data_IF_831992848089
#
_entry.id   IF_831992848089
#
_cell.length_a   1.000
_cell.length_b   1.000
_cell.length_c   1.000
_cell.angle_alpha   90.00
_cell.angle_beta   90.00
_cell.angle_gamma   90.00
#
_symmetry.space_group_name_H-M   'P 1'
#
loop_
_entity.id
_entity.type
_entity.pdbx_description
1 polymer ?
#
# COMPACT_ATOMS: atom_id res chain seq x y z
N UNK A 1 -7.37 -21.86 -15.99
CA UNK A 1 -6.03 -21.71 -15.85
C UNK A 1 -6.06 -20.52 -14.56
N UNK A 2 -4.93 -20.30 -13.27
CA UNK A 2 -5.53 -19.52 -12.28
C UNK A 2 -4.21 -18.87 -13.20
N UNK A 3 -5.04 -17.86 -12.83
CA UNK A 3 -4.01 -16.13 -13.55
C UNK A 3 -3.08 -16.19 -11.88
N UNK A 4 -1.34 -16.08 -11.98
CA UNK A 4 -0.89 -15.15 -11.13
C UNK A 4 -0.08 -14.87 -11.38
N UNK A 5 -0.40 -13.09 -10.53
CA UNK A 5 0.25 -11.68 -10.79
C UNK A 5 1.46 -12.01 -9.69
N UNK A 6 2.77 -11.37 -9.89
CA UNK A 6 3.43 -11.16 -9.54
C UNK A 6 3.59 -9.74 -9.20
N UNK A 7 3.49 -9.33 -7.41
CA UNK A 7 4.19 -8.01 -7.01
C UNK A 7 5.29 -8.00 -6.65
N UNK A 8 6.21 -7.06 -7.04
CA UNK A 8 7.89 -7.23 -6.40
C UNK A 8 7.96 -5.56 -5.81
N UNK A 9 8.26 -6.21 -4.29
CA UNK A 9 8.98 -4.93 -3.40
C UNK A 9 9.70 -4.72 -2.83
N UNK A 10 10.53 -4.40 -3.85
CA UNK A 10 12.31 -4.27 -3.52
C UNK A 10 12.23 -3.24 -3.49
N UNK A 11 11.46 -2.19 -3.86
CA UNK A 11 11.85 -0.79 -3.68
C UNK A 11 11.07 -0.19 -2.05
N UNK A 12 10.08 -0.76 -1.41
CA UNK A 12 9.56 -0.69 0.07
C UNK A 12 10.67 -1.22 0.79
N UNK A 13 11.05 -2.32 0.68
CA UNK A 13 11.69 -3.49 1.30
C UNK A 13 13.27 -2.80 1.68
N UNK A 14 13.94 -2.57 0.19
CA UNK A 14 15.24 -2.44 0.40
C UNK A 14 15.34 -0.55 1.01
N UNK A 15 14.88 -0.03 1.34
CA UNK A 15 14.36 1.17 2.12
C UNK A 15 14.62 1.13 3.93
N UNK A 16 13.85 -0.27 4.25
CA UNK A 16 13.87 -0.69 5.90
C UNK A 16 14.75 -1.64 5.65
N UNK A 17 15.98 -2.23 4.73
CA UNK A 17 17.00 -3.05 4.92
C UNK A 17 18.04 -1.98 5.10
N UNK A 18 18.94 -2.18 6.49
CA UNK A 18 20.25 -1.30 6.38
C UNK A 18 21.59 -2.44 5.69
N UNK A 19 21.18 -3.64 5.24
CA UNK A 19 22.22 -3.93 4.41
C UNK A 19 22.05 -3.76 2.75
N UNK A 20 21.13 -3.37 2.64
CA UNK A 20 21.04 -2.44 1.22
C UNK A 20 20.19 -1.32 0.88
N UNK A 21 22.11 -0.41 0.88
CA UNK A 21 21.67 1.14 0.70
C UNK A 21 21.67 1.08 -1.07
N UNK A 22 20.35 1.31 -1.28
CA UNK A 22 20.61 1.66 -2.63
C UNK A 22 20.47 2.66 -2.98
N UNK A 23 20.77 3.66 -3.30
CA UNK A 23 21.04 5.06 -4.30
C UNK A 23 19.97 5.45 -4.93
N UNK A 24 19.30 6.79 -4.96
CA UNK A 24 18.26 7.10 -5.73
C UNK A 24 18.18 6.47 -7.04
N UNK A 25 19.48 6.80 -7.94
CA UNK A 25 19.90 6.40 -9.17
C UNK A 25 19.72 5.00 -9.56
N UNK A 26 20.14 3.81 -8.93
CA UNK A 26 20.12 2.59 -8.71
C UNK A 26 18.49 2.04 -8.66
N UNK A 27 17.46 2.52 -7.83
CA UNK A 27 16.41 2.75 -7.53
C UNK A 27 15.79 3.02 -8.80
N UNK A 28 15.82 3.95 -9.40
CA UNK A 28 15.14 4.15 -10.90
C UNK A 28 15.61 3.20 -12.07
N UNK A 29 16.70 2.89 -12.18
CA UNK A 29 17.01 1.45 -13.11
C UNK A 29 16.62 0.21 -12.58
N UNK A 30 16.29 0.00 -11.42
CA UNK A 30 15.48 -1.33 -10.84
C UNK A 30 14.40 -1.27 -11.14
N UNK A 31 13.88 -0.27 -11.28
CA UNK A 31 12.31 0.40 -11.28
C UNK A 31 11.97 0.16 -13.05
N UNK A 32 12.95 0.32 -13.96
CA UNK A 32 12.64 0.13 -15.29
C UNK A 32 12.77 -1.05 -15.72
N UNK A 33 13.70 -2.45 -15.12
CA UNK A 33 14.06 -3.47 -15.11
C UNK A 33 13.14 -4.21 -14.93
N UNK A 34 12.11 -3.82 -13.52
CA UNK A 34 10.81 -4.60 -13.33
C UNK A 34 9.86 -4.19 -14.43
N UNK A 35 9.91 -3.00 -14.78
CA UNK A 35 8.70 -2.60 -15.90
C UNK A 35 8.80 -3.32 -17.06
N UNK A 36 9.84 -3.49 -17.48
CA UNK A 36 10.21 -3.88 -18.96
C UNK A 36 9.38 -5.36 -18.74
N UNK A 37 10.05 -6.32 -17.57
CA UNK A 37 9.78 -7.63 -17.11
C UNK A 37 8.43 -7.93 -17.13
N UNK A 38 7.80 -6.85 -16.56
CA UNK A 38 6.21 -6.79 -16.77
C UNK A 38 5.80 -7.45 -15.34
N UNK A 39 6.49 -7.39 -14.48
CA UNK A 39 5.74 -7.42 -13.01
C UNK A 39 4.13 -6.88 -13.16
N UNK A 40 3.46 -7.33 -12.02
CA UNK A 40 2.43 -7.07 -12.23
C UNK A 40 2.14 -5.67 -10.98
N UNK A 41 2.83 -5.53 -10.50
CA UNK A 41 2.69 -4.07 -9.78
C UNK A 41 4.44 -4.23 -9.12
N UNK A 42 4.11 -2.85 -9.06
CA UNK A 42 5.84 -3.23 -8.32
C UNK A 42 5.35 -1.49 -6.85
N UNK A 43 5.98 -2.34 -5.72
CA UNK A 43 5.26 -1.05 -4.40
C UNK A 43 6.80 -0.44 -4.03
N UNK A 44 6.24 0.68 -3.65
CA UNK A 44 7.33 1.62 -3.22
C UNK A 44 7.18 2.13 -1.63
N UNK A 45 8.03 2.82 -1.54
CA UNK A 45 7.53 3.68 0.14
C UNK A 45 6.44 4.63 0.12
N UNK A 46 5.57 4.75 1.20
CA UNK A 46 4.99 5.79 0.86
C UNK A 46 5.62 7.53 1.13
N UNK A 47 4.42 8.35 1.48
CA UNK A 47 5.05 9.26 1.89
C UNK A 47 5.00 9.44 3.30
N UNK A 48 5.86 9.62 3.94
CA UNK A 48 6.40 10.03 5.89
C UNK A 48 6.18 11.10 5.80
N UNK A 49 7.13 12.15 5.39
CA UNK A 49 6.79 13.51 5.63
C UNK A 49 8.06 14.41 5.02
N UNK A 50 8.25 14.14 3.65
CA UNK A 50 9.17 14.55 3.09
C UNK A 50 8.91 15.28 1.94
N UNK A 51 8.81 16.45 1.53
CA UNK A 51 8.96 16.98 -0.59
C UNK A 51 10.16 15.67 -0.86
N UNK A 52 10.86 15.40 -0.50
CA UNK A 52 11.58 14.21 -1.18
C UNK A 52 11.34 13.10 -1.42
N UNK A 53 10.45 12.71 -0.92
CA UNK A 53 9.13 11.05 -0.74
C UNK A 53 8.30 10.99 -2.12
N UNK A 54 7.76 12.69 -2.02
CA UNK A 54 6.82 12.96 -3.19
C UNK A 54 7.61 13.11 -4.49
N UNK A 55 8.97 13.51 -4.55
CA UNK A 55 9.74 13.62 -5.68
C UNK A 55 10.23 12.53 -6.08
N UNK A 56 10.07 11.49 -5.32
CA UNK A 56 10.81 10.41 -5.63
C UNK A 56 9.76 9.64 -6.33
N UNK A 57 8.66 9.28 -5.61
CA UNK A 57 7.36 8.62 -6.41
C UNK A 57 7.03 9.48 -7.42
N UNK A 58 6.79 10.71 -7.85
CA UNK A 58 6.87 11.03 -9.06
C UNK A 58 7.80 10.73 -10.16
N UNK A 59 9.28 11.01 -9.56
CA UNK A 59 10.45 10.36 -10.28
C UNK A 59 9.53 8.76 -11.26
N UNK A 60 9.19 8.15 -10.01
CA UNK A 60 9.21 6.38 -10.33
C UNK A 60 7.77 6.66 -11.24
N UNK A 61 6.83 6.98 -10.82
CA UNK A 61 5.24 7.23 -11.59
C UNK A 61 5.55 7.40 -12.81
N UNK A 62 6.27 8.79 -12.94
CA UNK A 62 6.87 9.26 -14.68
C UNK A 62 7.36 8.10 -15.63
N UNK A 63 8.36 6.56 -15.34
CA UNK A 63 9.48 6.24 -15.51
C UNK A 63 7.92 4.58 -15.94
N UNK A 64 7.15 3.94 -15.31
CA UNK A 64 6.65 2.68 -14.98
C UNK A 64 5.51 3.38 -16.31
N UNK A 65 5.47 2.29 -16.89
CA UNK A 65 4.29 2.11 -17.85
C UNK A 65 3.60 0.99 -18.34
N UNK A 66 3.91 -0.12 -17.89
CA UNK A 66 2.99 -1.51 -18.04
C UNK A 66 2.88 -1.92 -16.85
N UNK A 67 3.55 -1.45 -15.76
CA UNK A 67 3.55 -2.22 -14.45
C UNK A 67 2.38 -1.40 -13.67
N UNK A 68 1.57 -1.92 -12.46
CA UNK A 68 0.58 -1.07 -11.89
C UNK A 68 1.75 -0.16 -10.82
N UNK A 69 1.77 0.58 -10.49
CA UNK A 69 2.86 1.41 -9.09
C UNK A 69 1.63 1.32 -7.87
N UNK A 70 2.18 0.50 -7.02
CA UNK A 70 1.36 0.65 -5.74
C UNK A 70 2.15 1.50 -4.57
N UNK A 71 1.28 2.39 -3.99
CA UNK A 71 1.86 2.87 -3.14
C UNK A 71 0.82 3.37 -2.07
N UNK A 72 1.49 2.44 -0.75
CA UNK A 72 0.99 2.83 0.56
C UNK A 72 0.32 4.12 0.81
N UNK A 73 -0.93 4.64 1.39
CA UNK A 73 -1.68 5.60 1.91
C UNK A 73 -1.69 5.02 3.34
N UNK A 74 -1.41 6.21 4.34
CA UNK A 74 -2.57 6.11 5.79
C UNK A 74 -4.28 6.74 5.59
N UNK A 75 -4.35 6.56 6.62
CA UNK A 75 -6.11 6.50 6.99
C UNK A 75 -6.43 8.04 7.19
N UNK A 76 -5.79 8.54 6.49
CA UNK A 76 -5.88 10.45 7.04
C UNK A 76 -6.08 11.22 5.17
N UNK A 77 -6.93 12.09 4.88
CA UNK A 77 -6.74 12.65 3.91
C UNK A 77 -5.59 13.70 3.40
N UNK A 78 -4.78 13.84 4.23
CA UNK A 78 -3.68 14.65 3.09
C UNK A 78 -2.34 13.70 3.50
N UNK A 79 -2.59 12.32 3.43
CA UNK A 79 -1.66 10.89 3.10
C UNK A 79 -2.13 10.99 1.84
N UNK A 80 -3.42 10.59 1.34
CA UNK A 80 -4.12 10.46 0.46
C UNK A 80 -4.06 11.18 -1.13
N UNK A 81 -4.31 12.20 -0.18
CA UNK A 81 -3.82 13.58 -1.73
C UNK A 81 -2.75 13.78 -1.65
N UNK A 82 -1.47 13.85 -0.71
CA UNK A 82 -0.26 13.89 -0.67
C UNK A 82 -0.09 12.67 -1.78
N UNK A 83 0.11 11.19 -1.88
CA UNK A 83 0.34 10.41 -2.61
C UNK A 83 0.02 9.99 -3.90
N UNK A 84 -1.22 10.46 -3.81
CA UNK A 84 -2.24 10.88 -5.30
C UNK A 84 -1.53 11.73 -6.19
N UNK A 85 -0.79 12.81 -5.71
CA UNK A 85 -0.43 14.39 -6.37
C UNK A 85 0.44 13.98 -6.97
N UNK A 86 1.51 13.05 -6.39
CA UNK A 86 3.12 12.22 -6.61
C UNK A 86 2.74 11.20 -7.52
N UNK A 87 2.08 9.98 -7.45
CA UNK A 87 1.64 9.24 -8.12
C UNK A 87 0.62 9.33 -9.41
N UNK A 88 -0.31 9.80 -9.54
CA UNK A 88 -1.10 10.07 -10.68
C UNK A 88 -0.23 10.03 -12.13
N UNK A 89 0.88 10.64 -12.15
CA UNK A 89 1.64 10.47 -13.98
C UNK A 89 1.99 9.23 -14.00
N UNK A 90 1.65 7.70 -13.57
CA UNK A 90 1.91 6.93 -13.71
C UNK A 90 0.86 6.26 -14.46
N UNK A 91 0.76 5.58 -15.80
CA UNK A 91 -0.61 4.89 -16.26
C UNK A 91 -1.25 4.26 -15.52
N UNK A 92 -0.99 3.22 -14.58
CA UNK A 92 -1.95 2.32 -13.75
C UNK A 92 -1.33 2.94 -12.00
N UNK A 93 -2.14 3.24 -11.38
CA UNK A 93 -2.12 3.08 -10.04
C UNK A 93 -2.80 2.99 -9.10
N UNK A 94 -2.35 1.97 -8.03
CA UNK A 94 -2.36 1.20 -6.82
C UNK A 94 -2.66 2.15 -5.67
N UNK A 95 -3.59 3.10 -4.78
CA UNK A 95 -3.30 3.22 -3.44
C UNK A 95 -3.53 2.04 -2.63
N UNK A 96 -2.81 1.97 -1.91
CA UNK A 96 -2.68 0.37 -0.55
C UNK A 96 -3.14 1.25 0.72
N UNK A 97 -4.27 1.71 1.03
CA UNK A 97 -4.62 1.57 2.46
C UNK A 97 -4.23 0.87 3.61
N UNK A 98 -3.57 0.95 4.31
CA UNK A 98 -2.60 0.20 5.55
C UNK A 98 -3.18 0.56 6.94
N UNK A 99 -3.88 -0.71 7.66
CA UNK A 99 -4.40 -0.49 9.05
C UNK A 99 -3.67 -1.68 9.31
N UNK A 100 -3.58 -1.45 10.89
CA UNK A 100 -3.28 -2.65 11.70
C UNK A 100 -4.67 -3.41 12.04
N UNK A 101 -4.87 -4.55 12.33
CA UNK A 101 -5.81 -5.45 12.45
C UNK A 101 -5.46 -6.50 13.93
N UNK A 102 -4.31 -6.51 14.54
CA UNK A 102 -4.24 -6.84 15.42
C UNK A 102 -4.36 -6.66 17.08
N UNK A 103 -4.97 -6.73 18.11
CA UNK A 103 -4.99 -5.82 19.39
C UNK A 103 -3.44 -5.35 19.85
N UNK A 104 -2.60 -6.34 19.37
CA UNK A 104 -0.95 -6.09 19.28
C UNK A 104 -0.90 -4.50 19.01
N UNK A 105 -1.07 -4.47 17.82
CA UNK A 105 -0.63 -3.42 16.34
C UNK A 105 -1.14 -2.22 16.83
N UNK A 106 -2.90 -2.67 17.09
CA UNK A 106 -3.71 -1.53 17.35
C UNK A 106 -3.54 -1.04 18.21
N UNK A 107 -2.83 -1.34 19.58
CA UNK A 107 -2.43 -0.62 20.39
C UNK A 107 -0.62 -0.06 20.49
N UNK A 108 -0.07 -0.36 20.00
CA UNK A 108 1.34 0.23 19.44
C UNK A 108 1.10 1.68 18.56
N UNK A 109 -0.27 1.53 17.59
CA UNK A 109 -0.81 2.70 16.54
C UNK A 109 -1.43 3.65 17.27
N UNK A 110 -1.89 3.44 18.82
CA UNK A 110 -2.72 4.76 19.27
C UNK A 110 -4.41 4.44 19.08
N UNK A 111 -4.22 2.96 18.06
CA UNK A 111 -5.76 2.81 17.73
C UNK A 111 -6.97 3.46 18.68
N UNK A 112 -7.66 3.85 17.88
CA UNK A 112 -8.98 3.84 18.64
C UNK A 112 -10.07 2.28 18.89
N UNK A 113 -11.17 2.62 19.73
CA UNK A 113 -11.85 1.44 19.56
C UNK A 113 -11.99 0.51 18.75
N UNK A 114 -12.35 -1.02 18.62
CA UNK A 114 -12.39 -1.61 16.99
C UNK A 114 -12.90 -0.94 15.60
N UNK A 115 -14.40 -0.70 16.65
CA UNK A 115 -15.35 0.13 15.54
C UNK A 115 -15.30 1.30 14.57
N UNK A 116 -14.67 2.01 15.38
CA UNK A 116 -13.97 3.12 14.94
C UNK A 116 -13.21 3.06 13.80
N UNK A 117 -12.39 1.88 13.93
CA UNK A 117 -11.25 1.70 13.32
C UNK A 117 -11.83 0.99 11.70
N UNK A 118 -12.79 0.30 11.97
CA UNK A 118 -13.32 -0.20 10.69
C UNK A 118 -13.85 1.08 9.95
N UNK A 119 -14.64 1.98 10.63
CA UNK A 119 -14.99 3.12 10.19
C UNK A 119 -14.17 3.67 9.03
N UNK A 120 -13.31 4.71 9.82
CA UNK A 120 -11.89 5.06 9.52
C UNK A 120 -11.14 4.23 8.66
N UNK A 121 -10.84 3.06 8.32
CA UNK A 121 -10.06 2.17 7.54
C UNK A 121 -11.49 2.08 6.01
N UNK A 122 -12.68 2.02 6.53
CA UNK A 122 -13.75 1.73 5.05
C UNK A 122 -13.84 3.25 4.70
N UNK A 123 -13.82 4.79 5.51
CA UNK A 123 -13.42 6.12 4.72
C UNK A 123 -12.51 6.28 4.01
N UNK A 124 -11.32 5.85 4.45
CA UNK A 124 -10.32 6.19 4.04
C UNK A 124 -9.96 5.03 2.17
N UNK A 125 -10.63 4.08 2.26
CA UNK A 125 -10.82 3.16 1.03
C UNK A 125 -11.69 4.00 0.36
N UNK A 126 -13.21 4.13 0.43
CA UNK A 126 -13.85 5.53 -0.10
C UNK A 126 -13.66 6.36 -0.93
N UNK A 127 -12.18 7.19 0.03
CA UNK A 127 -11.40 8.52 -0.36
C UNK A 127 -10.89 7.93 -1.77
N UNK A 128 -10.13 6.58 -1.29
CA UNK A 128 -9.10 6.27 -2.37
C UNK A 128 -9.80 5.88 -3.39
N UNK A 129 -10.86 5.23 -3.32
CA UNK A 129 -12.01 4.75 -4.70
C UNK A 129 -12.01 6.12 -5.46
N UNK A 130 -12.52 6.88 -5.03
CA UNK A 130 -12.92 8.40 -5.79
C UNK A 130 -11.92 9.13 -6.60
N UNK A 131 -10.57 8.63 -6.41
CA UNK A 131 -8.90 8.96 -6.77
C UNK A 131 -8.70 8.03 -8.25
N UNK A 132 -9.17 6.90 -7.70
CA UNK A 132 -8.43 5.18 -8.55
C UNK A 132 -9.79 4.62 -8.52
N UNK A 133 -9.23 3.30 -9.69
CA UNK A 133 -9.87 2.35 -9.74
C UNK A 133 -9.77 1.14 -9.38
N UNK A 134 -8.35 1.28 -9.19
CA UNK A 134 -7.26 -0.10 -8.24
C UNK A 134 -6.97 0.48 -6.97
N UNK A 135 -7.81 0.15 -5.54
CA UNK A 135 -7.49 0.48 -4.84
C UNK A 135 -7.24 -0.96 -3.87
N UNK A 136 -6.29 -0.92 -2.92
CA UNK A 136 -6.15 -2.73 -2.25
C UNK A 136 -6.40 -1.73 -0.98
N UNK A 137 -6.83 -3.16 0.15
CA UNK A 137 -6.55 -2.85 1.72
C UNK A 137 -5.94 -3.98 1.99
N UNK A 138 -4.49 -3.48 2.96
CA UNK A 138 -3.65 -3.90 3.42
C UNK A 138 -3.64 -4.49 5.10
N UNK A 139 -4.34 -5.33 5.64
CA UNK A 139 -4.29 -5.73 6.81
C UNK A 139 -2.97 -6.56 7.59
N UNK A 140 -2.78 -5.38 8.32
CA UNK A 140 -1.33 -5.59 8.64
C UNK A 140 -1.29 -6.38 10.20
N UNK A 141 -0.50 -7.18 10.36
CA UNK A 141 -0.42 -8.44 11.11
C UNK A 141 -1.80 -8.97 11.84
N UNK A 142 -2.97 -9.49 10.42
CA UNK A 142 -3.91 -9.76 10.10
C UNK A 142 -4.01 -11.37 10.53
N UNK A 143 -2.88 -12.48 10.75
CA UNK A 143 -2.72 -13.54 11.18
C UNK A 143 -3.01 -13.70 12.76
N UNK A 144 -2.58 -12.52 13.70
CA UNK A 144 -2.76 -12.51 15.27
C UNK A 144 -4.27 -11.82 15.56
N UNK A 145 -5.25 -11.68 14.82
CA UNK A 145 -6.26 -10.72 14.97
C UNK A 145 -7.74 -12.21 15.11
N UNK A 146 -8.71 -11.71 15.79
CA UNK A 146 -9.43 -12.53 15.64
C UNK A 146 -10.20 -12.25 14.63
N UNK A 147 -10.70 -14.09 13.83
CA UNK A 147 -11.24 -13.89 12.56
C UNK A 147 -12.70 -13.17 12.46
N UNK A 148 -13.43 -13.30 13.49
CA UNK A 148 -15.00 -11.97 12.91
C UNK A 148 -14.43 -11.43 12.98
N UNK A 149 -13.69 -10.36 13.55
CA UNK A 149 -13.16 -8.93 13.61
C UNK A 149 -12.37 -9.02 12.32
N UNK A 150 -11.38 -9.50 11.62
CA UNK A 150 -11.06 -9.50 10.07
C UNK A 150 -11.88 -9.66 9.02
N UNK A 151 -13.15 -10.31 9.32
CA UNK A 151 -14.22 -10.50 8.44
C UNK A 151 -14.93 -9.27 8.26
N UNK A 152 -15.12 -8.50 9.38
CA UNK A 152 -16.28 -7.01 9.28
C UNK A 152 -15.07 -6.28 8.64
N UNK A 153 -13.91 -6.34 8.81
CA UNK A 153 -12.88 -5.23 8.23
C UNK A 153 -12.81 -5.68 6.90
N UNK A 154 -12.82 -7.09 6.56
CA UNK A 154 -12.90 -6.77 5.04
C UNK A 154 -14.24 -6.50 4.22
N UNK A 155 -14.92 -6.82 4.89
CA UNK A 155 -16.34 -6.45 4.37
C UNK A 155 -16.49 -5.08 3.97
N UNK A 156 -16.30 -4.51 5.52
CA UNK A 156 -16.77 -2.91 5.16
C UNK A 156 -15.60 -2.26 4.13
N UNK A 157 -14.05 -2.62 3.99
CA UNK A 157 -13.24 -2.25 2.75
C UNK A 157 -13.66 -2.24 1.97
N UNK A 158 -14.11 -3.87 1.71
CA UNK A 158 -14.24 -3.95 0.26
C UNK A 158 -16.11 -3.39 -0.38
N UNK A 159 -16.64 -3.18 0.90
CA UNK A 159 -17.91 -2.58 0.54
C UNK A 159 -17.60 -0.86 -0.02
N UNK A 160 -16.76 -0.48 0.70
CA UNK A 160 -16.05 0.60 0.02
C UNK A 160 -15.68 1.03 -1.14
N UNK A 161 -14.75 -0.04 -1.49
CA UNK A 161 -14.64 -0.03 -2.82
C UNK A 161 -13.01 -0.81 -3.40
N UNK A 162 -12.75 -1.19 -2.00
CA UNK A 162 -11.28 -2.58 -2.16
C UNK A 162 -11.45 -3.20 -3.08
N UNK A 163 -10.71 -3.57 -4.06
CA UNK A 163 -10.76 -4.31 -5.10
C UNK A 163 -9.42 -5.64 -4.77
N UNK A 164 -9.23 -5.37 -3.99
CA UNK A 164 -7.86 -6.13 -3.57
C UNK A 164 -7.51 -6.08 -1.91
N UNK A 165 -7.35 -7.54 -1.41
CA UNK A 165 -7.08 -7.35 -0.14
C UNK A 165 -5.96 -8.21 0.19
N UNK A 166 -5.31 -7.58 1.16
CA UNK A 166 -3.68 -8.54 1.49
C UNK A 166 -3.76 -8.78 3.27
N UNK A 167 -3.79 -9.98 3.21
CA UNK A 167 -4.08 -10.39 4.36
C UNK A 167 -2.58 -10.74 4.75
N UNK A 168 -1.79 -9.99 6.14
CA UNK A 168 -0.52 -9.81 5.98
C UNK A 168 -0.46 -10.76 7.34
N UNK A 169 1.02 -11.91 7.64
CA UNK A 169 1.31 -12.85 8.40
C UNK A 169 3.50 -11.99 9.03
N UNK A 170 3.01 -10.84 9.55
CA UNK A 170 3.79 -10.03 10.14
C UNK A 170 4.66 -10.22 11.21
N UNK A 171 4.27 -11.72 11.43
CA UNK A 171 5.01 -12.24 12.91
C UNK A 171 5.66 -13.47 12.30
N UNK A 172 5.00 -13.97 11.10
CA UNK A 172 5.48 -15.30 10.48
C UNK A 172 5.35 -16.61 11.23
N UNK A 173 4.06 -16.91 11.66
CA UNK A 173 3.70 -18.01 12.89
C UNK A 173 2.80 -18.55 12.22
N UNK A 174 2.45 -18.05 10.80
CA UNK A 174 1.36 -18.92 10.49
C UNK A 174 1.86 -20.34 9.22
#
# INVERSE_FOLDING_TARGET
MRDIRVSDITMREAAASKALSLSFKEKLEIVKILDRIGVAAIEVEGIESSKVDSLRIKSIASLVKNSTLAVPVKMDDESIEAVWSAAKGAQHVRLQVEAAVSPECMEDSQCKKADAHIDDAARAVATCAELTDDVAFVAIDATRTDVAYLAKVIEAVTRAGAKTVTVCDAAGTM
#
